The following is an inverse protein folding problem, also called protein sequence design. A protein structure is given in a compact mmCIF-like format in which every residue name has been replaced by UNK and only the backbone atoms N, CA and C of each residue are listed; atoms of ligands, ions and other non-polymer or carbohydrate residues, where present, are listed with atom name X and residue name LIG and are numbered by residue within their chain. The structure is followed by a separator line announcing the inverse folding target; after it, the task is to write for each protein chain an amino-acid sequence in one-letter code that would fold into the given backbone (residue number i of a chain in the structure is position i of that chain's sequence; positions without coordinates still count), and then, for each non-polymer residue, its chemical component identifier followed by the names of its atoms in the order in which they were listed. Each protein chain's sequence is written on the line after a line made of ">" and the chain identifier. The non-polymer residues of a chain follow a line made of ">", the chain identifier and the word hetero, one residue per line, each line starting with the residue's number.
data_IF_046509518418
#
_entry.id   IF_046509518418
#
_cell.length_a   1.000
_cell.length_b   1.000
_cell.length_c   1.000
_cell.angle_alpha   90.00
_cell.angle_beta   90.00
_cell.angle_gamma   90.00
#
_symmetry.space_group_name_H-M   'P 1'
#
loop_
_entity.id
_entity.type
_entity.pdbx_description
1 polymer ?
#
# COMPACT_ATOMS: atom_id res chain seq x y z
N UNK A 1 24.78 -23.40 47.44
CA UNK A 1 24.33 -24.87 48.08
C UNK A 1 25.16 -25.68 46.42
N UNK A 2 25.93 -26.62 46.69
CA UNK A 2 25.98 -27.67 45.37
C UNK A 2 25.42 -28.94 45.84
N UNK A 3 24.56 -28.82 44.35
CA UNK A 3 23.51 -30.09 44.35
C UNK A 3 24.38 -30.97 42.90
N UNK A 4 25.27 -32.15 43.72
CA UNK A 4 25.56 -32.92 43.18
C UNK A 4 25.13 -34.15 42.57
N UNK A 5 24.33 -34.08 41.47
CA UNK A 5 23.75 -34.97 40.84
C UNK A 5 21.63 -35.29 41.83
N UNK A 6 20.60 -35.62 40.52
CA UNK A 6 19.90 -35.79 41.83
C UNK A 6 18.91 -34.30 41.41
N UNK A 7 17.53 -34.40 41.50
CA UNK A 7 16.85 -33.39 41.54
C UNK A 7 16.09 -32.13 43.22
N UNK A 8 16.60 -31.21 42.48
CA UNK A 8 16.02 -30.27 43.49
C UNK A 8 14.71 -29.57 43.31
N UNK A 9 14.11 -29.91 44.70
CA UNK A 9 12.26 -29.45 44.75
C UNK A 9 12.24 -28.21 45.60
N UNK A 10 11.81 -26.85 45.40
CA UNK A 10 12.08 -26.00 46.30
C UNK A 10 10.54 -25.54 46.48
N UNK A 11 10.06 -26.10 47.67
CA UNK A 11 8.36 -25.01 47.58
C UNK A 11 8.13 -24.33 48.70
N UNK A 12 7.53 -23.19 47.99
CA UNK A 12 7.29 -21.60 48.63
C UNK A 12 5.87 -21.37 48.70
N UNK A 13 5.33 -21.42 49.84
CA UNK A 13 4.27 -20.97 50.47
C UNK A 13 3.83 -19.68 50.27
N UNK A 14 4.29 -18.81 50.54
CA UNK A 14 4.43 -17.77 51.01
C UNK A 14 4.98 -16.49 49.95
N UNK A 15 5.52 -15.90 49.66
CA UNK A 15 6.56 -14.63 49.36
C UNK A 15 8.03 -14.92 49.21
N UNK A 16 8.24 -15.03 47.79
CA UNK A 16 10.21 -15.67 47.55
C UNK A 16 10.34 -13.92 46.83
N UNK A 17 11.78 -12.96 47.35
CA UNK A 17 12.28 -12.67 47.18
C UNK A 17 13.96 -12.71 47.04
N UNK A 18 14.00 -12.60 45.99
CA UNK A 18 15.90 -12.37 45.45
C UNK A 18 16.79 -11.25 45.54
N UNK A 19 17.40 -11.29 46.00
CA UNK A 19 18.16 -9.79 45.62
C UNK A 19 19.84 -10.34 44.70
N UNK A 20 20.27 -9.99 44.37
CA UNK A 20 21.41 -10.17 43.74
C UNK A 20 22.15 -8.80 43.09
N UNK A 21 23.21 -8.27 44.09
CA UNK A 21 23.51 -6.90 44.05
C UNK A 21 24.45 -6.74 42.68
N UNK A 22 25.25 -8.20 42.13
CA UNK A 22 26.73 -7.86 41.14
C UNK A 22 25.30 -8.34 39.82
N UNK A 23 25.52 -9.90 39.59
CA UNK A 23 25.08 -10.56 38.41
C UNK A 23 24.42 -11.92 38.64
N UNK A 24 23.52 -12.43 38.68
CA UNK A 24 23.33 -13.47 38.05
C UNK A 24 23.34 -14.04 36.48
N UNK A 25 23.70 -15.20 36.61
CA UNK A 25 24.04 -15.94 35.49
C UNK A 25 23.21 -17.50 35.61
N UNK A 26 22.31 -17.69 34.81
CA UNK A 26 21.52 -19.09 34.96
C UNK A 26 22.34 -19.58 33.32
N UNK A 27 22.39 -20.71 33.49
CA UNK A 27 22.86 -22.14 32.36
C UNK A 27 21.85 -23.39 32.60
N UNK A 28 21.37 -23.89 31.65
CA UNK A 28 20.26 -24.65 31.62
C UNK A 28 20.72 -25.73 30.69
N UNK A 29 21.12 -26.74 30.19
CA UNK A 29 21.25 -27.57 29.58
C UNK A 29 20.05 -28.58 29.81
N UNK A 30 19.06 -28.18 28.63
CA UNK A 30 17.83 -28.47 29.08
C UNK A 30 16.65 -27.73 28.97
N UNK A 31 15.35 -28.28 28.89
CA UNK A 31 14.47 -27.42 29.43
C UNK A 31 13.72 -26.32 30.14
N UNK A 32 13.60 -24.99 30.10
CA UNK A 32 13.02 -24.04 31.23
C UNK A 32 11.29 -24.49 30.79
N UNK A 33 10.88 -24.34 31.71
CA UNK A 33 9.70 -24.17 31.79
C UNK A 33 8.92 -22.97 33.24
N UNK A 34 8.04 -21.96 32.39
CA UNK A 34 7.98 -20.98 33.49
C UNK A 34 6.51 -20.92 33.68
N UNK A 35 5.77 -20.64 34.32
CA UNK A 35 4.16 -20.83 34.73
C UNK A 35 4.30 -20.04 35.51
N UNK A 36 3.29 -18.83 34.55
CA UNK A 36 3.12 -17.70 35.80
C UNK A 36 1.44 -17.57 35.71
N UNK A 37 0.62 -17.54 36.77
CA UNK A 37 -1.08 -17.29 36.67
C UNK A 37 -1.34 -16.21 37.06
N UNK A 38 -0.56 -15.40 37.73
CA UNK A 38 -0.82 -13.89 37.98
C UNK A 38 -0.09 -13.11 37.19
N UNK A 39 0.43 -12.13 36.84
CA UNK A 39 1.60 -11.01 36.30
C UNK A 39 2.46 -11.57 36.39
N UNK A 40 3.27 -11.31 35.53
CA UNK A 40 4.67 -11.35 34.84
C UNK A 40 5.11 -9.97 34.24
N UNK A 41 6.11 -8.92 35.33
CA UNK A 41 6.86 -7.52 34.89
C UNK A 41 8.37 -7.54 34.75
N UNK A 42 8.22 -7.09 34.02
CA UNK A 42 10.14 -7.01 33.53
C UNK A 42 10.75 -5.60 33.36
N UNK A 43 11.39 -5.30 34.24
CA UNK A 43 11.56 -4.04 33.98
C UNK A 43 13.64 -4.03 33.29
N UNK A 44 14.19 -3.62 32.21
CA UNK A 44 15.53 -3.43 31.85
C UNK A 44 15.93 -2.49 31.57
N UNK A 45 16.74 -1.49 32.33
CA UNK A 45 17.41 -0.29 32.24
C UNK A 45 18.40 -0.51 31.29
N UNK A 46 19.13 -1.56 30.89
CA UNK A 46 20.17 -1.86 29.96
C UNK A 46 19.66 -2.07 28.96
N UNK A 47 20.62 -2.97 27.72
CA UNK A 47 20.08 -3.76 26.56
C UNK A 47 18.71 -4.79 26.81
N UNK A 48 18.17 -5.17 26.38
CA UNK A 48 17.76 -6.65 26.53
C UNK A 48 18.28 -7.01 24.95
N UNK A 49 19.02 -8.74 24.83
CA UNK A 49 18.93 -9.30 23.73
C UNK A 49 18.04 -11.23 24.27
N UNK A 50 17.58 -11.06 22.71
CA UNK A 50 16.90 -12.66 23.09
C UNK A 50 17.52 -13.41 21.49
N UNK A 51 18.04 -14.37 21.44
CA UNK A 51 18.20 -15.30 20.86
C UNK A 51 17.42 -16.17 20.64
N UNK A 52 17.47 -16.77 19.38
CA UNK A 52 16.44 -18.44 19.50
C UNK A 52 16.67 -18.83 18.25
N UNK A 53 17.58 -19.51 18.29
CA UNK A 53 17.74 -20.73 17.22
C UNK A 53 16.57 -21.39 16.46
N UNK A 54 15.41 -21.69 17.34
CA UNK A 54 13.86 -22.66 16.87
C UNK A 54 12.86 -21.57 16.43
N UNK A 55 11.57 -21.89 16.77
CA UNK A 55 10.07 -21.54 16.44
C UNK A 55 9.97 -20.37 17.84
N UNK A 56 9.70 -19.11 17.25
CA UNK A 56 9.02 -18.49 18.59
C UNK A 56 7.49 -18.21 18.31
N UNK A 57 7.00 -18.36 19.06
CA UNK A 57 5.34 -18.10 18.99
C UNK A 57 4.91 -17.20 20.23
N UNK A 58 3.88 -16.33 19.93
CA UNK A 58 3.61 -15.62 20.97
C UNK A 58 2.04 -15.59 20.95
N UNK A 59 1.47 -16.04 21.72
CA UNK A 59 0.16 -16.43 21.84
C UNK A 59 -0.82 -15.37 22.41
N UNK A 60 -1.83 -14.32 22.27
CA UNK A 60 -2.36 -12.99 22.93
C UNK A 60 -3.41 -13.27 22.63
N UNK A 61 -4.57 -13.39 23.99
CA UNK A 61 -5.81 -13.41 23.79
C UNK A 61 -6.58 -12.11 24.03
N UNK A 62 -5.58 -11.33 24.19
CA UNK A 62 -6.05 -9.84 24.49
C UNK A 62 -5.13 -8.48 23.12
N UNK A 63 -4.36 -7.67 23.71
CA UNK A 63 -4.10 -6.63 23.06
C UNK A 63 -2.44 -6.56 23.58
N UNK A 64 -1.72 -6.69 21.99
CA UNK A 64 -0.41 -6.37 22.08
C UNK A 64 0.06 -4.89 21.94
N UNK A 65 0.60 -4.53 22.69
CA UNK A 65 1.05 -3.45 22.53
C UNK A 65 2.70 -2.64 22.31
N UNK A 66 3.35 -2.90 21.25
CA UNK A 66 4.63 -1.68 21.60
C UNK A 66 5.13 -0.69 21.18
N UNK A 67 5.87 -0.07 21.89
CA UNK A 67 5.77 1.70 22.15
C UNK A 67 7.51 1.69 21.34
N UNK A 68 7.70 2.21 20.58
CA UNK A 68 9.23 2.14 19.98
C UNK A 68 10.15 3.84 19.78
N UNK A 69 10.44 4.70 20.84
CA UNK A 69 10.82 5.79 20.45
C UNK A 69 11.79 5.88 19.49
N UNK A 70 12.66 5.34 19.29
CA UNK A 70 13.54 5.67 17.99
C UNK A 70 13.25 5.01 16.65
N UNK A 71 14.20 4.05 16.59
CA UNK A 71 14.54 3.09 15.47
C UNK A 71 13.55 1.66 15.78
N UNK A 72 12.55 1.18 14.51
CA UNK A 72 12.33 -0.22 14.85
C UNK A 72 12.60 -0.55 13.29
N UNK A 73 13.61 -1.65 13.30
CA UNK A 73 13.79 -2.44 12.26
C UNK A 73 13.10 -3.76 12.19
N UNK A 74 12.59 -4.40 11.10
CA UNK A 74 12.35 -5.88 11.02
C UNK A 74 12.86 -6.69 9.48
N UNK A 75 13.48 -7.38 9.92
CA UNK A 75 14.17 -8.01 8.45
C UNK A 75 13.44 -9.48 8.46
N UNK A 76 12.78 -9.99 7.74
CA UNK A 76 12.39 -11.34 7.05
C UNK A 76 13.02 -11.90 6.53
N UNK A 77 13.53 -12.95 6.39
CA UNK A 77 14.45 -13.71 4.56
C UNK A 77 13.92 -14.31 3.86
N UNK A 78 12.31 -14.59 4.59
CA UNK A 78 11.31 -15.50 3.51
C UNK A 78 10.35 -15.03 3.55
N UNK A 79 9.26 -14.98 3.94
CA UNK A 79 7.84 -14.84 4.05
C UNK A 79 7.06 -13.96 4.80
N UNK A 80 6.51 -13.01 5.01
CA UNK A 80 5.71 -12.26 6.29
C UNK A 80 4.11 -12.61 5.77
N UNK A 81 3.57 -13.03 6.44
CA UNK A 81 2.06 -12.61 6.06
C UNK A 81 1.39 -11.94 7.54
N UNK A 82 0.36 -11.14 7.16
CA UNK A 82 -0.37 -10.32 8.46
C UNK A 82 -1.86 -10.51 7.70
N UNK A 83 -2.76 -10.79 8.69
CA UNK A 83 -3.87 -10.98 8.87
C UNK A 83 -4.73 -10.02 10.07
N UNK A 84 -5.53 -9.06 9.40
CA UNK A 84 -6.11 -8.03 9.97
C UNK A 84 -7.72 -8.23 10.01
N UNK A 85 -8.01 -8.49 10.90
CA UNK A 85 -9.58 -9.33 10.83
C UNK A 85 -10.78 -7.65 10.82
N UNK A 86 -10.27 -6.36 11.33
CA UNK A 86 -11.00 -4.94 11.52
C UNK A 86 -10.07 -4.33 10.67
N UNK A 87 -9.47 -3.65 11.38
CA UNK A 87 -8.62 -2.49 10.88
C UNK A 87 -7.49 -2.63 10.52
N UNK A 88 -6.63 -2.22 9.81
CA UNK A 88 -5.62 -1.10 9.97
C UNK A 88 -5.25 0.09 9.22
N UNK A 89 -4.55 0.31 10.72
CA UNK A 89 -4.59 2.20 10.41
C UNK A 89 -2.84 2.27 10.28
N UNK A 90 -2.26 3.20 9.25
CA UNK A 90 -0.97 3.44 9.23
C UNK A 90 -0.94 4.93 9.02
N UNK A 91 -0.11 5.77 9.90
CA UNK A 91 0.35 6.48 9.60
C UNK A 91 1.85 7.35 9.79
N UNK A 92 1.75 7.78 8.59
CA UNK A 92 3.32 8.44 8.41
C UNK A 92 3.63 9.79 8.47
N UNK A 93 4.20 10.57 9.26
CA UNK A 93 4.52 12.01 8.96
C UNK A 93 5.35 12.10 7.98
N UNK A 94 6.35 11.07 7.76
CA UNK A 94 7.37 11.47 7.01
C UNK A 94 6.97 10.74 5.77
N UNK A 95 8.29 10.62 4.66
CA UNK A 95 8.53 9.59 3.78
C UNK A 95 7.92 7.95 4.22
N UNK A 96 6.96 7.33 3.37
CA UNK A 96 7.47 6.28 3.09
C UNK A 96 7.53 5.80 1.50
N UNK A 97 8.35 4.66 1.64
CA UNK A 97 8.71 3.82 0.43
C UNK A 97 8.47 2.33 0.31
N UNK A 98 8.02 2.21 -0.89
CA UNK A 98 7.80 0.90 -1.61
C UNK A 98 8.38 0.36 -2.78
N UNK A 99 9.55 -0.59 -2.00
CA UNK A 99 9.97 -0.95 -3.41
C UNK A 99 10.00 -2.63 -3.70
N UNK A 100 9.01 -2.86 -5.05
CA UNK A 100 8.82 -4.37 -5.29
C UNK A 100 9.34 -4.86 -6.41
N UNK A 101 10.31 -5.75 -5.79
CA UNK A 101 11.18 -6.24 -7.50
C UNK A 101 10.12 -7.07 -8.18
N UNK A 102 9.08 -7.68 -7.54
CA UNK A 102 8.19 -8.61 -7.95
C UNK A 102 6.47 -7.68 -8.56
N UNK A 103 5.66 -8.96 -8.31
CA UNK A 103 4.49 -8.55 -8.67
C UNK A 103 4.42 -7.50 -7.19
N UNK A 104 3.15 -6.50 -7.59
CA UNK A 104 2.19 -6.17 -6.41
C UNK A 104 0.72 -6.45 -6.64
N UNK A 105 -0.08 -7.42 -5.96
CA UNK A 105 -1.51 -7.47 -6.31
C UNK A 105 -2.61 -6.44 -5.10
N UNK A 106 -3.31 -5.97 -5.60
CA UNK A 106 -4.04 -5.16 -4.89
C UNK A 106 -5.57 -5.39 -4.72
N UNK A 107 -6.60 -5.87 -3.86
CA UNK A 107 -7.95 -6.26 -4.41
C UNK A 107 -8.94 -5.53 -3.20
N UNK A 108 -9.45 -4.83 -3.72
CA UNK A 108 -10.33 -3.73 -2.68
C UNK A 108 -11.61 -3.85 -3.03
N UNK A 109 -12.55 -5.02 -2.12
CA UNK A 109 -13.89 -5.25 -2.27
C UNK A 109 -14.87 -4.03 -1.94
N UNK A 110 -14.69 -2.88 -1.18
CA UNK A 110 -15.37 -1.37 -0.95
C UNK A 110 -14.67 -0.49 -1.76
N UNK A 111 -15.26 0.84 -1.74
CA UNK A 111 -14.52 1.82 -1.99
C UNK A 111 -12.64 2.03 -1.71
N UNK A 112 -12.07 2.39 -2.75
CA UNK A 112 -10.61 2.76 -2.73
C UNK A 112 -10.52 4.61 -3.39
N UNK A 113 -10.00 5.42 -2.28
CA UNK A 113 -10.18 6.82 -2.25
C UNK A 113 -8.35 6.81 -1.91
N UNK A 114 -8.01 8.29 -3.22
CA UNK A 114 -6.49 8.85 -2.87
C UNK A 114 -6.74 9.39 -2.97
N UNK A 115 -6.20 10.37 -2.32
CA UNK A 115 -5.82 11.93 -1.85
C UNK A 115 -4.52 12.43 -2.29
N UNK A 116 -3.99 12.86 -3.34
CA UNK A 116 -2.87 13.64 -3.42
C UNK A 116 -2.78 15.39 -3.44
N UNK A 117 -2.13 15.98 -2.36
CA UNK A 117 -2.27 17.56 -2.46
C UNK A 117 -1.12 18.05 -3.41
N UNK A 118 0.33 17.29 -3.36
CA UNK A 118 1.03 17.82 -4.83
C UNK A 118 1.44 16.93 -6.17
N UNK A 119 1.96 16.55 -6.15
CA UNK A 119 2.18 15.79 -7.17
C UNK A 119 1.76 14.01 -7.38
N UNK A 120 1.10 13.53 -8.54
CA UNK A 120 1.24 12.37 -8.84
C UNK A 120 1.37 12.14 -10.05
N UNK A 121 2.66 10.97 -10.12
CA UNK A 121 3.55 10.31 -11.30
C UNK A 121 3.32 8.72 -11.29
N UNK A 122 2.39 8.14 -12.27
CA UNK A 122 2.34 6.68 -12.88
C UNK A 122 2.99 6.35 -13.99
N UNK A 123 3.93 5.69 -13.61
CA UNK A 123 4.62 5.49 -15.24
C UNK A 123 4.69 4.19 -15.16
N UNK A 124 4.40 3.35 -16.37
CA UNK A 124 4.70 2.17 -16.72
C UNK A 124 5.23 1.47 -18.26
N UNK A 125 6.36 1.55 -18.45
CA UNK A 125 6.82 0.71 -19.52
C UNK A 125 6.94 -0.12 -20.69
N UNK A 126 6.07 -0.48 -20.19
CA UNK A 126 5.16 -1.88 -20.72
C UNK A 126 3.92 -1.37 -21.43
N UNK A 127 3.03 -1.80 -20.54
CA UNK A 127 1.36 -1.47 -20.40
C UNK A 127 1.06 -1.06 -19.39
N UNK A 128 -0.25 -0.05 -19.48
CA UNK A 128 -0.93 0.58 -18.56
C UNK A 128 -2.34 0.39 -19.36
N UNK A 129 -3.22 -0.62 -18.14
CA UNK A 129 -4.86 -0.89 -18.51
C UNK A 129 -5.54 -0.37 -17.58
N UNK A 130 -6.20 0.73 -17.60
CA UNK A 130 -7.61 0.95 -16.84
C UNK A 130 -9.09 0.57 -17.52
N UNK A 131 -9.98 -0.46 -16.73
CA UNK A 131 -10.98 -1.09 -17.30
C UNK A 131 -12.23 -0.30 -16.24
N UNK A 132 -13.40 0.19 -16.51
CA UNK A 132 -14.02 0.30 -15.31
C UNK A 132 -15.46 -0.39 -15.82
N UNK A 133 -16.09 -1.18 -15.22
CA UNK A 133 -17.49 -1.63 -15.69
C UNK A 133 -18.46 -0.39 -15.54
N UNK A 134 -18.42 0.38 -14.60
CA UNK A 134 -19.53 1.73 -14.38
C UNK A 134 -18.52 2.92 -15.61
N UNK A 135 -19.15 4.17 -14.84
CA UNK A 135 -18.51 5.26 -15.27
C UNK A 135 -17.16 5.79 -15.06
N UNK A 136 -16.37 6.52 -15.99
CA UNK A 136 -15.12 7.16 -15.88
C UNK A 136 -15.27 7.96 -15.69
N UNK A 137 -15.11 8.86 -14.68
CA UNK A 137 -15.12 10.21 -14.75
C UNK A 137 -13.71 11.26 -14.38
N UNK A 138 -13.14 11.76 -15.68
CA UNK A 138 -11.65 12.32 -15.63
C UNK A 138 -12.40 14.12 -15.19
N UNK A 139 -12.08 14.92 -14.59
CA UNK A 139 -12.30 16.43 -14.23
C UNK A 139 -10.91 16.84 -14.22
N UNK A 140 -10.68 17.79 -14.64
CA UNK A 140 -9.30 18.50 -14.89
C UNK A 140 -9.96 20.07 -15.06
N UNK A 141 -9.63 20.64 -13.40
CA UNK A 141 -9.49 22.08 -13.02
C UNK A 141 -8.47 23.11 -14.02
N UNK A 142 -7.23 22.45 -14.34
CA UNK A 142 -6.27 23.03 -15.21
C UNK A 142 -5.67 22.38 -16.22
N UNK A 143 -4.83 22.59 -16.92
CA UNK A 143 -4.60 22.31 -18.51
C UNK A 143 -4.54 20.19 -18.21
N UNK A 144 -5.02 19.97 -19.19
CA UNK A 144 -5.33 18.31 -19.39
C UNK A 144 -4.23 17.94 -20.87
N UNK A 145 -2.94 17.59 -21.60
CA UNK A 145 -2.07 16.97 -22.26
C UNK A 145 -2.53 15.66 -21.92
N UNK A 146 -2.32 15.00 -23.54
CA UNK A 146 -2.13 14.22 -24.06
C UNK A 146 -1.62 13.44 -24.92
N UNK A 147 -0.34 13.54 -24.99
CA UNK A 147 0.66 12.95 -26.32
C UNK A 147 0.65 11.51 -26.71
N UNK A 148 0.24 11.25 -28.21
CA UNK A 148 -0.25 9.68 -28.44
C UNK A 148 0.91 9.83 -29.46
N UNK A 149 2.25 8.94 -29.73
CA UNK A 149 2.64 8.97 -30.51
C UNK A 149 2.36 7.88 -31.75
N UNK A 150 1.51 6.96 -31.80
CA UNK A 150 1.15 5.98 -32.51
C UNK A 150 -0.64 5.77 -32.71
N UNK A 151 -1.33 5.38 -31.96
CA UNK A 151 -2.81 4.89 -32.54
C UNK A 151 -3.35 5.73 -31.40
N UNK A 152 -4.55 6.58 -31.43
CA UNK A 152 -5.17 6.74 -30.54
C UNK A 152 -6.97 6.24 -31.26
N UNK A 153 -7.61 5.36 -31.08
CA UNK A 153 -8.80 4.73 -30.47
C UNK A 153 -9.97 4.76 -29.59
N UNK A 154 -11.02 5.73 -29.79
CA UNK A 154 -12.32 5.97 -29.48
C UNK A 154 -13.33 4.88 -30.09
N UNK A 155 -13.60 3.77 -29.51
CA UNK A 155 -15.12 3.13 -29.77
C UNK A 155 -15.73 3.63 -28.74
N UNK A 156 -17.12 4.62 -29.15
CA UNK A 156 -18.04 4.78 -28.42
C UNK A 156 -19.15 4.89 -29.21
N UNK A 157 -20.14 4.91 -28.83
CA UNK A 157 -21.62 5.02 -28.98
C UNK A 157 -22.03 6.62 -29.12
N UNK A 158 -21.58 7.29 -28.25
CA UNK A 158 -21.96 8.73 -28.43
C UNK A 158 -20.69 9.35 -28.01
N UNK A 159 -20.03 10.35 -28.37
CA UNK A 159 -18.96 11.03 -28.47
C UNK A 159 -19.29 12.66 -28.67
N UNK A 160 -19.21 13.29 -27.20
CA UNK A 160 -19.82 14.57 -27.28
C UNK A 160 -18.15 15.36 -26.48
N UNK A 161 -17.96 16.76 -27.75
CA UNK A 161 -16.78 17.48 -27.40
C UNK A 161 -17.42 18.69 -27.47
N UNK A 162 -17.68 19.53 -26.00
CA UNK A 162 -18.15 20.98 -25.94
C UNK A 162 -16.84 21.47 -26.01
N UNK A 163 -16.54 22.91 -26.57
CA UNK A 163 -15.72 23.48 -26.10
C UNK A 163 -15.90 24.99 -26.09
N UNK A 164 -15.68 25.79 -25.17
CA UNK A 164 -15.67 27.51 -24.84
C UNK A 164 -14.94 28.24 -25.29
N UNK A 165 -14.08 27.99 -26.05
CA UNK A 165 -13.27 28.81 -26.85
C UNK A 165 -12.68 28.04 -27.95
N UNK A 166 -11.89 27.36 -28.44
CA UNK A 166 -11.28 26.50 -29.30
C UNK A 166 -10.60 25.21 -29.01
N UNK A 167 -11.41 24.33 -30.58
CA UNK A 167 -11.29 23.59 -31.12
C UNK A 167 -10.12 23.38 -31.99
N UNK A 168 -9.18 22.57 -31.97
CA UNK A 168 -8.17 22.78 -32.96
C UNK A 168 -7.69 21.23 -33.16
N UNK A 169 -7.82 20.28 -34.41
CA UNK A 169 -7.37 18.90 -35.22
C UNK A 169 -6.46 19.75 -36.39
N UNK A 170 -5.68 19.14 -36.32
CA UNK A 170 -4.11 19.04 -37.19
C UNK A 170 -3.90 17.60 -37.28
N UNK A 171 -4.31 17.05 -38.79
CA UNK A 171 -3.69 16.02 -39.10
C UNK A 171 -3.05 15.53 -40.35
N UNK A 172 -2.57 15.00 -40.83
CA UNK A 172 -2.62 14.98 -42.14
C UNK A 172 -3.78 14.10 -43.01
N UNK A 173 -4.26 13.39 -42.22
CA UNK A 173 -5.41 13.11 -42.61
C UNK A 173 -6.79 12.95 -41.53
N UNK A 174 -7.47 13.31 -41.58
CA UNK A 174 -8.63 12.98 -40.21
C UNK A 174 -10.30 12.54 -41.31
N UNK A 175 -10.05 11.20 -40.84
CA UNK A 175 -11.24 10.50 -41.05
C UNK A 175 -12.32 10.31 -40.16
N UNK A 176 -13.71 10.77 -40.13
CA UNK A 176 -14.95 11.06 -39.58
C UNK A 176 -16.06 10.03 -40.56
N UNK A 177 -16.14 9.47 -39.20
CA UNK A 177 -17.58 8.23 -40.17
C UNK A 177 -18.71 8.35 -39.38
N UNK A 178 -19.93 8.75 -39.42
CA UNK A 178 -21.07 9.09 -38.47
C UNK A 178 -22.09 9.14 -39.24
N UNK A 179 -23.10 8.15 -39.04
CA UNK A 179 -24.57 7.95 -39.51
C UNK A 179 -25.41 9.61 -39.96
N UNK A 180 -25.05 10.46 -39.10
CA UNK A 180 -25.28 11.84 -38.78
C UNK A 180 -23.94 13.00 -38.51
N UNK A 181 -23.01 13.40 -39.31
CA UNK A 181 -21.92 14.39 -38.98
C UNK A 181 -22.73 15.98 -38.77
N UNK A 182 -23.07 16.47 -37.52
CA UNK A 182 -23.50 18.09 -37.62
C UNK A 182 -22.13 18.78 -36.87
N UNK A 183 -22.06 19.88 -37.80
CA UNK A 183 -21.35 21.02 -37.14
C UNK A 183 -22.17 22.30 -37.24
N UNK A 184 -22.09 22.38 -35.97
CA UNK A 184 -22.93 24.17 -36.02
C UNK A 184 -22.10 24.96 -35.25
N UNK A 185 -21.90 26.30 -35.62
CA UNK A 185 -21.51 27.60 -35.28
C UNK A 185 -22.33 28.74 -34.85
N UNK A 186 -22.24 28.58 -33.50
CA UNK A 186 -23.13 29.60 -32.91
C UNK A 186 -23.29 31.08 -33.05
N UNK A 187 -21.81 31.31 -33.57
CA UNK A 187 -21.46 32.92 -33.28
C UNK A 187 -20.54 33.17 -34.46
N UNK A 188 -19.79 32.18 -35.41
CA UNK A 188 -19.73 32.12 -36.82
C UNK A 188 -19.73 31.41 -38.31
N UNK A 189 -18.83 31.15 -38.67
CA UNK A 189 -18.55 30.21 -39.83
C UNK A 189 -18.19 29.02 -39.59
N UNK A 190 -18.49 28.24 -39.80
CA UNK A 190 -18.08 26.79 -40.58
C UNK A 190 -16.92 26.77 -42.11
N UNK A 191 -15.72 27.00 -41.73
CA UNK A 191 -14.75 26.93 -42.53
C UNK A 191 -13.93 26.20 -42.64
N UNK A 192 -14.39 25.17 -43.89
CA UNK A 192 -12.85 24.30 -44.36
C UNK A 192 -12.13 25.04 -44.77
N UNK A 193 -10.83 24.87 -44.55
CA UNK A 193 -9.62 25.24 -45.46
C UNK A 193 -8.46 24.43 -46.13
N UNK A 194 -8.12 24.05 -47.23
CA UNK A 194 -7.86 23.61 -48.15
C UNK A 194 -7.85 22.31 -48.22
N UNK A 195 -8.65 21.75 -49.76
CA UNK A 195 -8.41 20.21 -50.48
C UNK A 195 -9.75 20.44 -50.64
N UNK A 196 -10.02 18.79 -51.08
CA UNK A 196 -11.38 18.31 -51.45
C UNK A 196 -12.40 18.25 -50.16
N UNK A 197 -13.33 18.81 -50.13
CA UNK A 197 -14.29 18.31 -48.92
C UNK A 197 -15.08 16.93 -50.10
N UNK A 198 -14.90 15.99 -49.58
CA UNK A 198 -16.18 15.18 -50.10
C UNK A 198 -17.55 14.39 -48.95
N UNK A 199 -18.28 14.71 -49.69
CA UNK A 199 -19.71 14.48 -48.46
C UNK A 199 -20.03 13.45 -49.24
N UNK A 200 -20.15 12.68 -48.50
CA UNK A 200 -20.69 10.76 -49.30
C UNK A 200 -22.49 11.18 -48.89
N UNK A 201 -23.38 10.47 -49.41
CA UNK A 201 -24.75 10.40 -49.47
C UNK A 201 -24.87 9.38 -48.52
#
# INVERSE_FOLDING_TARGET
>A
EIVDGGDRTVKIVGKDYELVLDGKNIYIDGDLNVTVTGNKRELIKGNYHLEVDGETSFNLKSSWQTKVNQNQETEVGKSRSTNIGVDDNLGVMGNQTHNIVGNRAETVGGNHSEVISGTHASIAYKESTIFSGGDMVHTVTGNFTSTIQNTYTLGQNVFNVTTQTTKTESATTINQSSTNLTETSSTGNVTYGGGEITVGT
#
